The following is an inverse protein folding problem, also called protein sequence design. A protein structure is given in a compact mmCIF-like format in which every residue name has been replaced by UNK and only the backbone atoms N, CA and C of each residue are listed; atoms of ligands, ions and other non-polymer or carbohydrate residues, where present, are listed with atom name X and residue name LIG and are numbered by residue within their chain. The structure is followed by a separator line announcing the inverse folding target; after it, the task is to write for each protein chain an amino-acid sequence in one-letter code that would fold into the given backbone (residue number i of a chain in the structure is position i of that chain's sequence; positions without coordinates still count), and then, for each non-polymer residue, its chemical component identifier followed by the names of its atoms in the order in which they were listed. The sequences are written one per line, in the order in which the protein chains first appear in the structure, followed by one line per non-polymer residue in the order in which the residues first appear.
data_IF_048603446028
#
_entry.id   IF_048603446028
#
_cell.length_a   1.000
_cell.length_b   1.000
_cell.length_c   1.000
_cell.angle_alpha   90.00
_cell.angle_beta   90.00
_cell.angle_gamma   90.00
#
_symmetry.space_group_name_H-M   'P 1'
#
loop_
_entity.id
_entity.type
_entity.pdbx_description
1 polymer ?
#
# COMPACT_ATOMS: atom_id res chain seq x y z
N UNK A 1 20.36 -3.51 0.39
CA UNK A 1 18.93 -3.60 1.26
C UNK A 1 18.30 -1.73 1.64
N UNK A 2 18.10 -1.65 0.93
CA UNK A 2 17.24 -0.20 0.78
C UNK A 2 16.46 0.30 2.02
N UNK A 3 16.77 1.02 2.71
CA UNK A 3 16.18 1.54 3.90
C UNK A 3 14.75 2.38 3.58
N UNK A 4 13.78 1.32 3.86
CA UNK A 4 12.10 1.78 3.78
C UNK A 4 11.70 2.07 5.01
N UNK A 5 11.09 3.29 5.20
CA UNK A 5 10.51 3.92 6.17
C UNK A 5 9.67 3.37 6.70
N UNK A 6 9.56 2.72 8.29
CA UNK A 6 8.59 1.57 9.18
C UNK A 6 7.28 1.52 8.95
N UNK A 7 6.62 3.31 7.93
CA UNK A 7 5.19 3.42 7.89
C UNK A 7 4.96 3.04 6.75
N UNK A 8 5.77 2.66 5.31
CA UNK A 8 5.85 2.14 4.26
C UNK A 8 6.33 0.77 4.12
N UNK A 9 6.32 0.12 5.21
CA UNK A 9 6.94 -0.91 5.44
C UNK A 9 5.39 -1.99 5.76
N UNK A 10 4.64 -1.27 6.57
CA UNK A 10 3.93 -1.76 7.00
C UNK A 10 2.47 -1.58 6.25
N UNK A 11 2.66 -0.20 4.84
CA UNK A 11 1.84 -0.61 3.69
C UNK A 11 1.94 -1.76 3.25
N UNK A 12 3.15 -2.20 2.56
CA UNK A 12 3.57 -3.23 1.83
C UNK A 12 2.99 -4.12 2.41
N UNK A 13 3.03 -4.55 3.69
CA UNK A 13 2.99 -5.62 4.39
C UNK A 13 1.45 -6.54 4.54
N UNK A 14 0.88 -5.17 4.38
CA UNK A 14 -0.59 -4.98 4.48
C UNK A 14 -0.80 -5.27 2.81
N UNK A 15 -0.81 -5.01 1.61
CA UNK A 15 -0.81 -5.60 0.59
C UNK A 15 -0.50 -6.77 0.48
N UNK A 16 0.33 -7.27 0.49
CA UNK A 16 1.20 -8.39 0.95
C UNK A 16 0.30 -9.76 1.41
N UNK A 17 -0.41 -9.53 1.96
CA UNK A 17 -1.72 -10.41 2.72
C UNK A 17 -2.75 -10.39 1.97
N UNK A 18 -2.67 -9.57 0.69
CA UNK A 18 -4.04 -10.33 -0.76
C UNK A 18 -3.47 -11.46 -1.25
N UNK A 19 -4.35 -12.27 -1.53
CA UNK A 19 -4.41 -13.46 -2.16
C UNK A 19 -3.79 -13.49 -3.69
N UNK A 20 -2.53 -14.13 -4.09
CA UNK A 20 -2.12 -13.67 -5.31
C UNK A 20 -0.88 -12.45 -5.59
N UNK A 21 -0.98 -11.86 -4.47
CA UNK A 21 0.02 -10.71 -4.22
C UNK A 21 1.42 -10.65 -3.33
N UNK A 22 2.27 -11.27 -4.33
CA UNK A 22 3.56 -11.14 -3.70
C UNK A 22 4.32 -9.92 -3.30
N UNK A 23 5.42 -9.57 -2.08
CA UNK A 23 6.00 -8.47 -1.85
C UNK A 23 6.42 -7.45 -2.75
N UNK A 24 6.79 -8.22 -4.37
CA UNK A 24 7.38 -7.47 -4.92
C UNK A 24 5.81 -6.48 -5.95
N UNK A 25 5.09 -7.39 -6.05
CA UNK A 25 3.78 -6.67 -6.12
C UNK A 25 3.54 -5.71 -5.28
N UNK A 26 3.14 -6.04 -3.88
CA UNK A 26 2.91 -4.96 -2.92
C UNK A 26 3.59 -4.15 -2.98
N UNK A 27 5.18 -4.26 -3.07
CA UNK A 27 5.66 -2.64 -2.90
C UNK A 27 5.25 -2.10 -4.08
N UNK A 28 4.91 -2.39 -5.33
CA UNK A 28 4.83 -1.76 -6.27
C UNK A 28 3.36 -0.69 -6.10
N UNK A 29 2.55 -1.74 -5.58
CA UNK A 29 0.86 -1.15 -5.02
C UNK A 29 1.26 -0.19 -4.46
N UNK A 30 2.05 -0.21 -3.29
CA UNK A 30 2.51 0.87 -1.85
C UNK A 30 2.99 1.53 -2.12
N UNK A 31 4.06 1.96 -3.17
CA UNK A 31 4.57 3.23 -4.18
C UNK A 31 3.55 3.40 -4.73
N UNK A 32 2.90 3.05 -5.08
CA UNK A 32 1.80 3.64 -6.31
C UNK A 32 1.08 4.94 -5.31
N UNK A 33 0.51 4.00 -4.34
CA UNK A 33 -0.74 4.88 -3.83
C UNK A 33 0.02 6.37 -2.69
N UNK A 34 1.67 5.82 -2.50
CA UNK A 34 2.21 6.97 -1.78
C UNK A 34 2.42 8.26 -3.08
N UNK A 35 2.65 7.67 -4.28
CA UNK A 35 3.16 8.26 -5.36
C UNK A 35 1.59 9.42 -6.16
N UNK A 36 0.64 8.49 -5.19
CA UNK A 36 -0.69 9.40 -6.00
C UNK A 36 -0.86 10.46 -5.18
N UNK A 37 -2.33 11.15 -5.85
CA UNK A 37 -2.37 12.44 -4.77
C UNK A 37 -3.41 11.87 -3.81
N UNK A 38 -2.85 12.68 -2.49
CA UNK A 38 -3.44 12.81 -1.06
C UNK A 38 -5.27 12.17 -1.40
N UNK A 39 -6.11 12.38 -2.46
CA UNK A 39 -7.35 12.19 -2.76
C UNK A 39 -7.42 11.13 -2.60
N UNK A 40 -6.84 10.36 -3.60
CA UNK A 40 -6.85 8.96 -3.66
C UNK A 40 -6.77 7.67 -2.79
N UNK A 41 -5.62 8.07 -1.99
CA UNK A 41 -5.10 7.77 -0.91
C UNK A 41 -6.14 7.56 -0.07
N UNK A 42 -6.63 8.58 0.63
CA UNK A 42 -7.60 8.81 1.24
C UNK A 42 -9.36 8.28 0.99
N UNK A 43 -9.38 8.35 -0.20
CA UNK A 43 -10.55 7.90 -1.10
C UNK A 43 -10.38 5.75 -0.87
N UNK A 44 -9.53 5.53 -1.31
CA UNK A 44 -9.32 3.82 -1.01
C UNK A 44 -9.21 3.44 0.39
N UNK A 45 -8.76 4.53 1.08
CA UNK A 45 -9.12 3.78 3.13
C UNK A 45 -10.40 4.23 3.16
N UNK A 46 -11.32 4.69 2.74
CA UNK A 46 -12.70 5.26 3.12
C UNK A 46 -13.55 4.03 2.42
N UNK A 47 -12.88 3.71 1.09
CA UNK A 47 -13.73 2.46 0.21
C UNK A 47 -13.21 1.41 0.91
N UNK A 48 -12.21 1.03 1.69
CA UNK A 48 -11.97 -0.08 2.74
C UNK A 48 -13.00 -0.12 3.93
N UNK A 49 -13.05 1.01 4.44
CA UNK A 49 -13.61 1.01 5.76
C UNK A 49 -15.51 0.96 5.86
N UNK A 50 -16.12 1.30 4.47
CA UNK A 50 -17.35 1.36 4.39
C UNK A 50 -17.95 0.33 3.91
N UNK A 51 -16.78 -1.21 3.56
CA UNK A 51 -17.65 -2.49 3.37
C UNK A 51 -17.56 -3.20 4.18
#
# INVERSE_FOLDING_TARGET
MGFVPPPVEKLIEAFARFPGIGKKTAQRMAFYVLKSDNQYAVQLAEAVMDV
#
